data_IF_662288514773
#
_entry.id   IF_662288514773
#
_cell.length_a   1.000
_cell.length_b   1.000
_cell.length_c   1.000
_cell.angle_alpha   90.00
_cell.angle_beta   90.00
_cell.angle_gamma   90.00
#
_symmetry.space_group_name_H-M   'P 1'
#
loop_
_entity.id
_entity.type
_entity.pdbx_description
1 polymer ?
#
# COMPACT_ATOMS: atom_id res chain seq x y z
N UNK A 1 11.98 -7.89 16.93
CA UNK A 1 11.23 -6.70 15.85
C UNK A 1 10.49 -7.18 14.99
N UNK A 2 9.17 -6.63 15.35
CA UNK A 2 7.53 -6.94 14.67
C UNK A 2 7.99 -5.82 13.76
N UNK A 3 7.90 -5.78 12.19
CA UNK A 3 7.86 -4.68 11.37
C UNK A 3 6.26 -4.84 10.77
N UNK A 4 5.95 -4.00 10.64
CA UNK A 4 4.19 -3.80 10.04
C UNK A 4 4.56 -3.60 8.48
N UNK A 5 4.07 -4.81 7.80
CA UNK A 5 4.44 -4.73 6.05
C UNK A 5 3.33 -3.90 5.85
N UNK A 6 2.61 -2.95 6.13
CA UNK A 6 1.78 -1.76 5.66
C UNK A 6 2.18 -0.49 5.94
N UNK A 7 3.20 -0.08 6.40
CA UNK A 7 4.20 1.16 6.70
C UNK A 7 5.45 1.12 6.95
N UNK A 8 5.94 -0.10 7.06
CA UNK A 8 7.12 -0.45 6.97
C UNK A 8 7.90 -0.42 8.57
N UNK A 9 6.72 0.17 9.76
CA UNK A 9 7.02 0.33 10.43
C UNK A 9 7.37 -0.56 11.64
N UNK A 10 8.53 -0.38 12.36
CA UNK A 10 9.56 -1.38 13.15
C UNK A 10 8.91 -1.13 15.00
N UNK A 11 8.18 -2.42 15.52
CA UNK A 11 8.03 -2.05 16.69
C UNK A 11 8.54 -3.20 17.43
N UNK A 12 8.70 -2.74 18.82
CA UNK A 12 9.64 -4.17 19.96
C UNK A 12 9.40 -5.00 20.04
N UNK A 13 7.33 -5.37 20.14
CA UNK A 13 6.60 -6.24 20.64
C UNK A 13 6.07 -6.63 19.66
N UNK A 14 4.95 -7.60 19.43
CA UNK A 14 4.42 -8.31 18.57
C UNK A 14 3.02 -7.46 19.00
N UNK A 15 2.52 -7.60 20.27
CA UNK A 15 1.18 -6.92 21.05
C UNK A 15 0.96 -5.36 20.01
N UNK A 16 2.45 -4.71 20.19
CA UNK A 16 2.50 -3.49 19.42
C UNK A 16 1.96 -3.83 18.18
N UNK A 17 2.50 -4.39 17.49
CA UNK A 17 2.12 -4.69 15.51
C UNK A 17 1.13 -5.18 15.83
N UNK A 18 0.12 -5.39 16.71
CA UNK A 18 -1.15 -6.33 16.39
C UNK A 18 -2.19 -4.66 16.85
N UNK A 19 -2.01 -4.23 17.50
CA UNK A 19 -2.54 -2.59 18.48
C UNK A 19 -1.94 -1.82 16.97
N UNK A 20 -0.97 -1.55 16.18
CA UNK A 20 -0.72 -0.55 15.29
C UNK A 20 -1.79 -1.29 14.12
N UNK A 21 -1.65 -2.29 13.91
CA UNK A 21 -2.45 -3.23 12.51
C UNK A 21 -3.89 -2.33 11.93
N UNK A 22 -4.61 -2.38 13.40
CA UNK A 22 -6.01 -1.70 13.65
C UNK A 22 -5.99 -0.73 13.27
N UNK A 23 -4.91 0.00 13.29
CA UNK A 23 -4.86 1.85 13.43
C UNK A 23 -4.34 2.17 12.36
N UNK A 24 -3.40 1.39 11.50
CA UNK A 24 -2.95 1.48 9.98
C UNK A 24 -3.37 2.19 9.13
N UNK A 25 -4.86 2.21 9.47
CA UNK A 25 -5.50 2.69 8.19
C UNK A 25 -5.54 1.33 7.02
N UNK A 26 -6.47 1.03 6.35
CA UNK A 26 -6.52 0.55 4.85
C UNK A 26 -5.94 0.96 4.16
N UNK A 27 -4.46 0.77 4.01
CA UNK A 27 -3.69 2.12 2.60
C UNK A 27 -3.93 0.45 1.48
N UNK A 28 -5.19 1.16 1.07
CA UNK A 28 -5.49 1.23 -0.80
C UNK A 28 -4.48 1.69 -1.25
N UNK A 29 -3.97 1.13 -2.45
CA UNK A 29 -3.66 1.34 -3.69
C UNK A 29 -4.80 1.68 -4.89
N UNK A 30 -4.88 2.84 -5.52
CA UNK A 30 -5.34 3.16 -6.84
C UNK A 30 -3.89 3.10 -7.79
N UNK A 31 -4.46 1.63 -9.01
CA UNK A 31 -3.61 1.71 -10.13
C UNK A 31 -4.21 2.65 -10.99
N UNK A 32 -3.26 3.23 -11.35
CA UNK A 32 -3.29 4.88 -12.44
C UNK A 32 -3.74 4.46 -13.65
N UNK A 33 -3.25 2.95 -14.04
CA UNK A 33 -3.35 2.73 -15.86
C UNK A 33 -4.49 1.62 -15.54
N UNK A 34 -4.98 1.27 -15.05
CA UNK A 34 -6.45 0.72 -14.85
C UNK A 34 -7.81 1.08 -14.38
N UNK A 35 -7.63 1.69 -12.91
CA UNK A 35 -8.24 2.49 -11.98
C UNK A 35 -8.58 1.59 -11.15
N UNK A 36 -8.15 0.58 -10.92
CA UNK A 36 -8.87 0.19 -9.75
C UNK A 36 -8.05 -0.12 -8.70
N UNK A 37 -8.66 0.28 -7.42
CA UNK A 37 -8.63 -0.25 -5.80
C UNK A 37 -8.25 -1.31 -5.12
N UNK A 38 -7.16 -1.41 -4.44
CA UNK A 38 -6.74 -2.74 -3.89
C UNK A 38 -6.39 -2.62 -2.54
N UNK A 39 -6.48 -3.23 -2.12
CA UNK A 39 -5.21 -3.82 -0.62
C UNK A 39 -3.81 -3.35 -1.14
N UNK A 40 -3.22 -2.62 -0.75
CA UNK A 40 -1.08 -2.64 -0.60
C UNK A 40 -1.03 -4.05 -0.65
N UNK A 41 -1.64 -4.84 0.35
CA UNK A 41 -1.21 -6.19 0.41
C UNK A 41 -1.57 -6.93 -0.76
N UNK A 42 -2.60 -6.83 -1.63
CA UNK A 42 -2.09 -7.64 -2.88
C UNK A 42 -1.77 -7.14 -3.76
N UNK A 43 -1.22 -5.84 -3.42
CA UNK A 43 -0.07 -5.24 -4.62
C UNK A 43 1.46 -5.83 -4.60
N UNK A 44 1.46 -6.24 -3.11
CA UNK A 44 2.90 -6.54 -2.62
C UNK A 44 3.44 -7.76 -2.08
N UNK A 45 3.99 -9.32 -2.17
CA UNK A 45 3.73 -9.96 -1.86
C UNK A 45 5.03 -10.21 -0.71
N UNK A 46 6.22 -9.56 -0.82
CA UNK A 46 7.35 -9.21 0.14
C UNK A 46 7.40 -8.28 0.16
N UNK A 47 6.85 -6.91 0.04
CA UNK A 47 6.88 -5.52 0.85
C UNK A 47 7.61 -4.73 0.17
N UNK A 48 8.13 -4.85 -0.77
CA UNK A 48 8.85 -4.12 -1.82
C UNK A 48 8.75 -3.84 -3.44
N UNK A 49 8.29 -4.99 -4.02
CA UNK A 49 7.82 -5.19 -5.60
C UNK A 49 6.65 -4.33 -5.14
N UNK A 50 5.38 -3.74 -5.91
CA UNK A 50 4.18 -3.21 -5.58
C UNK A 50 3.81 -3.55 -7.07
N UNK A 51 2.49 -4.24 -7.81
CA UNK A 51 2.32 -4.48 -8.75
C UNK A 51 0.75 -4.63 -8.96
N UNK A 52 0.27 -4.19 -10.15
CA UNK A 52 -1.25 -4.45 -10.08
C UNK A 52 -1.49 -5.93 -9.96
N UNK A 53 -2.16 -6.15 -9.44
CA UNK A 53 -3.13 -8.00 -9.24
C UNK A 53 -3.79 -8.24 -10.26
N UNK A 54 -4.51 -7.03 -11.28
CA UNK A 54 -4.86 -7.72 -12.09
C UNK A 54 -4.30 -8.01 -13.40
N UNK A 55 -4.74 -9.45 -13.97
CA UNK A 55 -3.62 -9.90 -15.27
C UNK A 55 -3.93 -9.30 -16.51
N UNK A 56 -4.74 -7.77 -16.73
CA UNK A 56 -5.06 -7.26 -17.90
C UNK A 56 -4.25 -5.81 -18.13
N UNK A 57 -3.94 -6.09 -16.44
CA UNK A 57 -2.78 -4.60 -16.09
C UNK A 57 -1.28 -5.15 -16.09
N UNK A 58 -0.61 -3.98 -16.48
CA UNK A 58 0.92 -4.33 -16.61
C UNK A 58 1.18 -3.13 -15.45
N UNK A 59 0.75 -2.21 -15.04
CA UNK A 59 0.94 -1.16 -14.07
C UNK A 59 1.46 -1.90 -12.50
N UNK A 60 3.03 -1.02 -12.52
CA UNK A 60 3.50 -1.39 -11.23
C UNK A 60 4.29 -0.45 -11.16
N UNK A 61 4.92 -0.37 -9.89
CA UNK A 61 5.84 0.76 -8.43
C UNK A 61 4.87 1.57 -8.17
N UNK A 62 5.12 1.47 -6.56
CA UNK A 62 4.37 2.51 -5.82
C UNK A 62 4.99 3.76 -5.92
N UNK A 63 3.92 5.35 -6.32
CA UNK A 63 3.96 6.34 -6.02
C UNK A 63 4.46 6.20 -7.78
N UNK A 64 4.36 5.27 -8.99
CA UNK A 64 4.09 5.67 -10.34
C UNK A 64 3.25 4.89 -10.69
N UNK A 65 2.42 4.10 -11.28
CA UNK A 65 1.51 3.25 -11.49
C UNK A 65 0.49 3.43 -10.21
N UNK A 66 1.16 2.93 -9.26
CA UNK A 66 0.16 2.61 -8.19
C UNK A 66 -0.12 3.54 -6.62
N UNK A 67 -0.76 3.92 -6.67
CA UNK A 67 -1.19 5.35 -5.78
C UNK A 67 -1.92 5.00 -4.68
N UNK A 68 -0.97 5.72 -3.16
CA UNK A 68 -2.32 5.31 -1.82
C UNK A 68 -3.29 6.20 -1.94
N UNK A 69 -4.39 6.15 -1.63
CA UNK A 69 -5.10 6.96 -1.67
C UNK A 69 -5.23 7.42 -0.56
N UNK A 70 -4.76 7.21 0.70
CA UNK A 70 -4.52 8.31 1.55
C UNK A 70 -3.92 9.46 0.63
N UNK A 71 -2.81 9.65 0.07
CA UNK A 71 -1.77 10.32 -0.81
C UNK A 71 -2.58 11.08 -1.42
N UNK A 72 -3.33 10.56 -2.36
CA UNK A 72 -3.94 10.97 -3.43
C UNK A 72 -5.20 12.23 -3.04
N UNK A 73 -4.87 12.90 -1.95
CA UNK A 73 -5.46 14.47 -1.48
C UNK A 73 -4.46 15.50 -2.05
N UNK A 74 -3.37 15.08 -2.39
CA UNK A 74 -2.40 16.22 -2.53
C UNK A 74 -1.74 16.59 -3.83
N UNK A 75 -2.47 15.86 -5.09
CA UNK A 75 -1.93 16.22 -6.52
C UNK A 75 -2.84 17.29 -7.33
N UNK A 76 -4.25 17.74 -6.45
CA UNK A 76 -4.59 19.00 -6.89
C UNK A 76 -4.08 20.58 -6.28
N UNK A 77 -2.45 20.59 -6.50
CA UNK A 77 -2.30 22.34 -6.10
C UNK A 77 -1.24 22.62 -6.95
N UNK A 78 -2.22 22.98 -8.59
CA UNK A 78 -1.49 24.04 -9.31
C UNK A 78 -1.34 23.94 -10.92
#
# INVERSE_FOLDING_TARGET
MHTCRLCNRSFSTELQLELHRDTCGEDELLCGECGEQFSEAAATRDGWHYSCPNDDCDGGGLKEDLYRVSDARLAEQR
#
